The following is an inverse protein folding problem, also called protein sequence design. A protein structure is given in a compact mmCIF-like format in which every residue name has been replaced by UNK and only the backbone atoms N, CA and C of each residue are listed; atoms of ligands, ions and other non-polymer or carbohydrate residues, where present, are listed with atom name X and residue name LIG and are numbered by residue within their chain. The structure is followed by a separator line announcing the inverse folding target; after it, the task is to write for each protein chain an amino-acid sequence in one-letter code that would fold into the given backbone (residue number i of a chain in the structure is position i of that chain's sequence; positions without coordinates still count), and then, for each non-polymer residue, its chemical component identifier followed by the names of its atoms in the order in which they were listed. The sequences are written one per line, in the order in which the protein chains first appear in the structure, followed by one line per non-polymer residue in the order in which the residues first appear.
data_IF_917696751550
#
_entry.id   IF_917696751550
#
_cell.length_a   1.000
_cell.length_b   1.000
_cell.length_c   1.000
_cell.angle_alpha   90.00
_cell.angle_beta   90.00
_cell.angle_gamma   90.00
#
_symmetry.space_group_name_H-M   'P 1'
#
loop_
_entity.id
_entity.type
_entity.pdbx_description
1 polymer ?
#
# COMPACT_ATOMS: atom_id res chain seq x y z
N UNK A 1 20.87 10.16 -17.25
CA UNK A 1 20.04 11.21 -16.62
C UNK A 1 18.32 10.69 -17.86
N UNK A 2 18.88 11.04 -18.71
CA UNK A 2 17.49 11.23 -19.91
C UNK A 2 16.17 9.76 -19.88
N UNK A 3 17.11 8.64 -20.05
CA UNK A 3 17.04 7.11 -20.29
C UNK A 3 15.96 6.64 -18.88
N UNK A 4 16.82 7.29 -17.80
CA UNK A 4 15.83 6.91 -16.75
C UNK A 4 14.58 7.44 -16.73
N UNK A 5 14.81 8.91 -16.74
CA UNK A 5 13.47 9.47 -16.58
C UNK A 5 12.44 8.90 -17.57
N UNK A 6 12.52 8.95 -18.39
CA UNK A 6 12.33 8.37 -19.54
C UNK A 6 11.54 6.52 -19.49
N UNK A 7 11.82 6.06 -18.72
CA UNK A 7 12.25 4.76 -18.03
C UNK A 7 10.73 4.93 -16.83
N UNK A 8 10.43 5.59 -16.00
CA UNK A 8 9.78 6.26 -15.29
C UNK A 8 8.38 6.69 -15.67
N UNK A 9 8.87 7.72 -16.30
CA UNK A 9 7.85 8.64 -17.15
C UNK A 9 6.64 7.52 -18.05
N UNK A 10 6.88 6.29 -18.63
CA UNK A 10 5.87 6.36 -19.93
C UNK A 10 5.79 4.67 -19.43
N UNK A 11 5.59 4.65 -18.41
CA UNK A 11 4.60 3.55 -17.17
C UNK A 11 3.29 3.76 -17.33
N UNK A 12 2.64 2.60 -17.26
CA UNK A 12 0.95 2.68 -17.31
C UNK A 12 0.88 2.32 -15.59
N UNK A 13 0.96 3.84 -15.09
CA UNK A 13 1.36 3.06 -13.04
C UNK A 13 -0.85 2.80 -13.08
N UNK A 14 -1.46 3.34 -14.02
CA UNK A 14 -3.05 3.01 -13.70
C UNK A 14 -3.49 1.35 -13.89
N UNK A 15 -2.71 0.61 -15.10
CA UNK A 15 -2.77 -1.02 -15.35
C UNK A 15 -2.05 -1.51 -14.39
N UNK A 16 -0.88 -1.13 -14.10
CA UNK A 16 -0.21 -1.29 -12.78
C UNK A 16 -1.30 -1.57 -11.52
N UNK A 17 -1.89 -0.92 -11.20
CA UNK A 17 -2.22 -0.66 -9.94
C UNK A 17 -3.69 -1.25 -10.25
N UNK A 18 -4.42 -2.13 -11.64
CA UNK A 18 -5.42 -2.52 -11.62
C UNK A 18 -4.91 -4.06 -11.38
N UNK A 19 -3.22 -4.50 -11.83
CA UNK A 19 -2.89 -5.86 -12.22
C UNK A 19 -2.91 -6.26 -10.48
N UNK A 20 -2.15 -5.69 -9.68
CA UNK A 20 -2.22 -5.53 -8.18
C UNK A 20 -3.29 -5.49 -7.42
N UNK A 21 -4.36 -4.85 -7.86
CA UNK A 21 -5.65 -5.13 -6.98
C UNK A 21 -6.28 -6.43 -7.72
N UNK A 22 -6.11 -7.00 -8.83
CA UNK A 22 -6.65 -8.16 -9.29
C UNK A 22 -6.14 -9.55 -8.09
N UNK A 23 -4.29 -9.14 -8.58
CA UNK A 23 -3.59 -9.85 -8.10
C UNK A 23 -3.45 -10.39 -6.04
N UNK A 24 -4.59 -9.24 -5.62
CA UNK A 24 -4.52 -9.01 -4.22
C UNK A 24 -5.91 -9.75 -4.31
N UNK A 25 -7.47 -9.51 -4.83
CA UNK A 25 -8.20 -9.79 -4.69
C UNK A 25 -8.65 -11.32 -4.96
N UNK A 26 -7.62 -11.91 -6.03
CA UNK A 26 -7.34 -13.60 -5.86
C UNK A 26 -6.60 -14.39 -4.96
N UNK A 27 -6.22 -13.63 -4.71
CA UNK A 27 -5.81 -14.36 -2.53
C UNK A 27 -6.14 -14.17 -1.74
N UNK A 28 -6.92 -12.94 -1.44
CA UNK A 28 -7.96 -12.47 -0.68
C UNK A 28 -9.22 -13.51 -1.21
N UNK A 29 -9.39 -14.20 -1.87
CA UNK A 29 -10.71 -15.35 -2.22
C UNK A 29 -11.35 -16.15 -1.14
N UNK A 30 -10.48 -16.64 -0.51
CA UNK A 30 -10.78 -17.46 0.98
C UNK A 30 -10.62 -16.84 2.07
N UNK A 31 -10.32 -15.72 2.37
CA UNK A 31 -9.84 -14.75 3.41
C UNK A 31 -11.01 -13.39 4.00
N UNK A 32 -11.15 -12.94 5.25
CA UNK A 32 -12.21 -11.78 5.30
C UNK A 32 -11.68 -10.22 4.89
N UNK A 33 -10.36 -10.72 5.23
CA UNK A 33 -9.68 -9.18 4.39
C UNK A 33 -7.93 -9.26 4.32
N UNK A 34 -7.73 -8.27 4.53
CA UNK A 34 -5.79 -7.87 4.41
C UNK A 34 -5.86 -7.18 6.12
N UNK A 35 -4.46 -7.49 6.83
CA UNK A 35 -3.99 -6.73 7.73
C UNK A 35 -2.88 -6.30 7.67
N UNK A 36 -2.39 -5.20 7.68
CA UNK A 36 -0.62 -4.80 6.98
C UNK A 36 -0.59 -3.62 8.00
N UNK A 37 0.49 -3.31 8.33
CA UNK A 37 1.06 -2.60 9.17
C UNK A 37 1.58 -0.99 8.58
N UNK A 38 0.75 0.17 8.76
CA UNK A 38 1.12 1.35 8.36
C UNK A 38 2.35 2.14 9.38
N UNK A 39 3.58 2.61 8.64
CA UNK A 39 4.82 3.54 9.72
C UNK A 39 4.90 4.57 9.20
N UNK A 40 4.39 4.85 8.17
CA UNK A 40 4.30 6.27 7.37
C UNK A 40 5.72 6.66 6.41
N UNK A 41 6.04 5.25 5.96
CA UNK A 41 7.02 4.86 4.61
C UNK A 41 6.04 4.43 3.53
N UNK A 42 6.99 4.86 2.43
CA UNK A 42 6.15 5.36 1.13
C UNK A 42 5.52 3.94 0.85
N UNK A 43 6.22 2.76 0.86
CA UNK A 43 5.91 1.58 0.60
C UNK A 43 4.31 0.89 1.70
N UNK A 44 3.89 1.57 2.82
CA UNK A 44 2.90 0.94 3.32
C UNK A 44 1.87 2.19 3.09
N UNK A 45 2.63 3.03 2.66
CA UNK A 45 1.13 4.24 2.37
C UNK A 45 0.89 3.80 0.91
N UNK A 46 1.21 3.49 -0.17
CA UNK A 46 0.95 2.36 -1.58
C UNK A 46 -0.03 1.40 -0.92
N UNK A 47 0.29 0.62 -0.13
CA UNK A 47 -0.53 0.09 0.36
C UNK A 47 -1.59 0.13 0.98
N UNK A 48 -1.62 0.96 1.64
CA UNK A 48 -3.01 1.65 2.79
C UNK A 48 -3.93 2.30 1.33
N UNK A 49 -3.22 2.97 0.30
CA UNK A 49 -3.82 3.73 -0.79
C UNK A 49 -4.93 2.83 -1.56
N UNK A 50 -4.17 1.81 -1.61
CA UNK A 50 -4.90 0.93 -2.48
C UNK A 50 -5.99 -0.31 -1.72
N UNK A 51 -5.59 -0.54 -0.56
CA UNK A 51 -6.25 -1.23 0.35
C UNK A 51 -7.67 -0.36 0.76
N UNK A 52 -7.44 1.17 1.04
CA UNK A 52 -8.59 2.09 1.29
C UNK A 52 -9.64 2.42 -0.10
N UNK A 53 -8.54 2.22 -1.36
CA UNK A 53 -9.82 2.35 -2.27
C UNK A 53 -10.53 1.08 -3.03
N UNK A 54 -9.62 0.26 -2.85
CA UNK A 54 -10.25 -1.39 -3.44
C UNK A 54 -10.87 -2.35 -2.50
N UNK A 55 -10.57 -2.33 -1.12
CA UNK A 55 -10.89 -3.20 -0.01
C UNK A 55 -11.55 -1.97 1.31
N UNK A 56 -11.49 -1.25 1.05
CA UNK A 56 -11.89 -0.58 2.44
C UNK A 56 -12.57 -1.23 3.76
N UNK A 57 -13.62 -1.92 3.83
CA UNK A 57 -14.34 -2.58 4.51
C UNK A 57 -13.69 -4.28 4.82
N UNK A 58 -12.36 -4.64 3.98
CA UNK A 58 -12.29 -5.13 4.20
C UNK A 58 -10.69 -5.25 4.86
N UNK A 59 -9.84 -4.42 5.22
CA UNK A 59 -8.94 -3.98 5.23
C UNK A 59 -8.58 -3.47 6.92
N UNK A 60 -7.20 -4.18 7.35
CA UNK A 60 -7.20 -3.09 8.86
C UNK A 60 -5.29 -2.72 9.01
N UNK A 61 -5.45 -1.74 9.24
CA UNK A 61 -4.37 -1.60 9.13
C UNK A 61 -3.78 -0.89 10.90
N UNK A 62 -2.64 -1.04 11.22
CA UNK A 62 -1.83 -1.07 12.76
C UNK A 62 -0.93 -0.62 12.64
N UNK A 63 -0.61 0.63 13.25
CA UNK A 63 0.09 2.04 13.39
C UNK A 63 0.47 1.28 14.97
N UNK A 64 1.83 1.13 14.54
CA UNK A 64 2.73 0.13 15.41
C UNK A 64 3.89 1.25 16.02
N UNK A 65 3.67 2.23 16.89
CA UNK A 65 4.80 3.00 17.22
C UNK A 65 5.93 2.30 18.20
N UNK A 66 7.40 2.89 18.21
CA UNK A 66 8.16 2.43 19.30
C UNK A 66 8.20 3.88 19.95
N UNK A 67 8.07 3.81 20.59
CA UNK A 67 8.50 5.14 21.92
C UNK A 67 10.20 5.79 21.90
N UNK A 68 11.21 4.98 21.26
CA UNK A 68 12.18 5.97 21.67
C UNK A 68 12.73 5.97 19.94
N UNK A 69 12.22 5.75 18.83
CA UNK A 69 12.34 5.85 17.59
C UNK A 69 11.11 6.30 16.95
N UNK A 70 9.70 6.45 17.40
CA UNK A 70 8.54 7.35 16.49
C UNK A 70 8.56 8.47 16.85
N UNK A 71 8.10 9.49 16.10
CA UNK A 71 7.30 11.04 16.41
C UNK A 71 6.70 10.54 17.26
N UNK A 72 6.69 11.51 18.57
CA UNK A 72 5.74 11.79 20.12
C UNK A 72 4.35 11.88 19.34
N UNK A 73 3.98 12.39 17.93
CA UNK A 73 2.58 12.40 17.99
C UNK A 73 1.99 11.00 17.54
N UNK A 74 2.98 9.79 17.41
CA UNK A 74 2.21 8.62 16.86
C UNK A 74 2.33 7.88 18.19
N UNK A 75 2.19 8.26 19.36
CA UNK A 75 2.47 7.64 20.73
C UNK A 75 0.94 7.95 21.23
#
# INVERSE_FOLDING_TARGET
MEKILNEITNVDYSKIQADIESFLKKHSANCSGFVFGLSGGIDSAVIAHICAKSFKEKSLALIMPDSKVSPKEET
#
